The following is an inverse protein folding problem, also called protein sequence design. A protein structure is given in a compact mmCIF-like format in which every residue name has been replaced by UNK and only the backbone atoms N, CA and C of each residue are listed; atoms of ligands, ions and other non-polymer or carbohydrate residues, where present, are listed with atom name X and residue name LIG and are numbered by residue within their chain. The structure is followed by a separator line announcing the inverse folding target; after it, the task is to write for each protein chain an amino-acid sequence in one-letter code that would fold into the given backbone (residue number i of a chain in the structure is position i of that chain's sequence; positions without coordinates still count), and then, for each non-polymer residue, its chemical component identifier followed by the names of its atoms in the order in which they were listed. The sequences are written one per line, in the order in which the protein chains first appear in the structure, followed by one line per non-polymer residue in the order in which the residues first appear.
data_IF_125114935006
#
_entry.id   IF_125114935006
#
_cell.length_a   1.000
_cell.length_b   1.000
_cell.length_c   1.000
_cell.angle_alpha   90.00
_cell.angle_beta   90.00
_cell.angle_gamma   90.00
#
_symmetry.space_group_name_H-M   'P 1'
#
loop_
_entity.id
_entity.type
_entity.pdbx_description
1 polymer ?
#
# COMPACT_ATOMS: atom_id res chain seq x y z
N UNK A 1 -23.78 -0.89 21.55
CA UNK A 1 -23.21 -1.98 20.00
C UNK A 1 -21.77 -1.71 20.36
N UNK A 2 -21.05 -0.99 21.36
CA UNK A 2 -19.55 -1.28 21.67
C UNK A 2 -19.36 -1.92 22.16
N UNK A 3 -20.60 -2.00 23.85
CA UNK A 3 -20.83 -3.19 24.73
C UNK A 3 -20.80 -4.72 23.80
N UNK A 4 -21.06 -4.43 22.73
CA UNK A 4 -21.03 -6.18 22.61
C UNK A 4 -20.03 -7.05 21.86
N UNK A 5 -18.84 -6.08 21.72
CA UNK A 5 -17.71 -6.65 21.10
C UNK A 5 -16.41 -6.97 22.57
N UNK A 6 -16.79 -6.48 23.68
CA UNK A 6 -16.01 -6.68 25.36
C UNK A 6 -16.21 -8.36 25.47
N UNK A 7 -16.90 -8.82 25.62
CA UNK A 7 -16.84 -10.07 26.43
C UNK A 7 -16.90 -11.37 25.21
N UNK A 8 -16.43 -11.91 24.64
CA UNK A 8 -16.00 -13.36 24.64
C UNK A 8 -13.82 -13.75 24.33
N UNK A 9 -14.04 -14.13 25.90
CA UNK A 9 -12.59 -14.67 25.54
C UNK A 9 -12.61 -15.74 24.88
N UNK A 10 -11.59 -15.73 23.84
CA UNK A 10 -11.61 -16.95 23.19
C UNK A 10 -10.73 -17.92 24.07
N UNK A 11 -10.91 -19.17 24.44
CA UNK A 11 -10.23 -19.85 24.51
C UNK A 11 -9.65 -20.55 23.84
N UNK A 12 -8.02 -20.62 24.46
CA UNK A 12 -7.06 -21.14 23.16
C UNK A 12 -7.01 -22.72 22.75
N UNK A 13 -7.73 -23.54 22.39
CA UNK A 13 -7.62 -24.59 21.74
C UNK A 13 -6.11 -24.92 21.57
N UNK A 14 -5.61 -25.61 22.12
CA UNK A 14 -3.85 -26.00 21.66
C UNK A 14 -3.73 -27.03 20.05
N UNK A 15 -3.50 -26.01 19.23
CA UNK A 15 -3.05 -26.88 17.96
C UNK A 15 -1.08 -27.01 17.89
N UNK A 16 -1.01 -28.20 18.24
CA UNK A 16 0.11 -28.81 18.41
C UNK A 16 0.74 -28.89 16.64
N UNK A 17 1.71 -28.15 16.19
CA UNK A 17 2.37 -28.32 15.48
C UNK A 17 3.69 -27.30 15.41
N UNK A 18 5.07 -27.82 16.11
CA UNK A 18 5.86 -27.57 16.80
C UNK A 18 7.31 -27.66 15.62
N UNK A 19 6.77 -26.86 14.67
CA UNK A 19 8.08 -26.62 13.71
C UNK A 19 8.80 -25.24 13.94
N UNK A 20 9.70 -25.16 14.25
CA UNK A 20 10.00 -23.38 14.62
C UNK A 20 10.49 -22.70 13.12
N UNK A 21 9.28 -22.30 12.88
CA UNK A 21 9.48 -21.15 11.73
C UNK A 21 10.44 -20.49 12.45
N UNK A 22 11.76 -20.22 11.55
CA UNK A 22 12.65 -19.81 11.27
C UNK A 22 12.84 -17.83 11.02
N UNK A 23 12.13 -17.49 11.97
CA UNK A 23 11.81 -16.24 11.59
C UNK A 23 12.60 -15.19 11.02
N UNK A 24 12.57 -15.01 9.69
CA UNK A 24 13.15 -13.94 8.95
C UNK A 24 12.82 -12.76 9.32
N UNK A 25 13.40 -11.65 9.83
CA UNK A 25 13.21 -10.41 10.32
C UNK A 25 13.33 -9.87 8.99
N UNK A 26 12.56 -8.87 8.48
CA UNK A 26 12.50 -7.87 7.81
C UNK A 26 13.92 -7.47 7.82
N UNK A 27 15.09 -7.38 6.61
CA UNK A 27 16.03 -6.72 6.30
C UNK A 27 16.55 -5.38 5.80
N UNK A 28 17.24 -4.81 6.52
CA UNK A 28 17.43 -3.37 5.64
C UNK A 28 18.54 -3.81 4.80
N UNK A 29 19.23 -3.85 3.45
CA UNK A 29 19.88 -3.71 2.53
C UNK A 29 20.39 -2.71 1.78
N UNK A 30 21.63 -2.24 2.98
CA UNK A 30 22.71 -0.97 2.66
C UNK A 30 24.23 -1.43 1.90
N UNK A 31 24.80 -0.44 1.76
CA UNK A 31 26.33 -0.82 1.13
C UNK A 31 26.32 -1.49 0.24
N UNK A 32 27.48 -2.49 0.12
CA UNK A 32 28.04 -3.39 -1.13
C UNK A 32 26.67 -3.95 -1.73
N UNK A 33 25.62 -4.95 -0.66
CA UNK A 33 25.39 -5.91 -0.70
C UNK A 33 23.69 -4.88 -1.27
N UNK A 34 23.44 -3.42 -1.05
CA UNK A 34 23.14 -2.94 -2.05
C UNK A 34 22.97 -2.58 -3.31
N UNK A 35 24.45 -2.75 -3.99
CA UNK A 35 24.99 -2.14 -5.28
C UNK A 35 24.71 -3.92 -6.20
N UNK A 36 24.89 -4.70 -5.38
CA UNK A 36 25.15 -5.53 -6.05
C UNK A 36 23.46 -6.33 -6.19
N UNK A 37 22.71 -6.17 -5.07
CA UNK A 37 21.05 -6.42 -5.63
C UNK A 37 20.82 -5.48 -6.36
N UNK A 38 21.14 -4.20 -6.71
CA UNK A 38 20.87 -2.58 -8.07
C UNK A 38 20.99 -3.51 -9.38
N UNK A 39 22.69 -4.05 -9.44
CA UNK A 39 23.44 -4.59 -10.41
C UNK A 39 22.38 -5.93 -11.50
N UNK A 40 21.82 -6.49 -10.49
CA UNK A 40 20.81 -7.23 -10.60
C UNK A 40 19.42 -7.41 -11.02
N UNK A 41 19.17 -6.22 -10.46
CA UNK A 41 17.33 -6.11 -10.71
C UNK A 41 18.10 -5.19 -12.37
N UNK A 42 19.08 -4.40 -12.52
CA UNK A 42 19.63 -4.00 -13.61
C UNK A 42 19.26 -4.86 -14.93
N UNK A 43 20.10 -5.91 -14.44
CA UNK A 43 20.07 -7.60 -15.32
C UNK A 43 18.40 -8.03 -15.77
N UNK A 44 17.56 -7.81 -14.54
CA UNK A 44 15.96 -8.60 -14.53
C UNK A 44 15.34 -7.47 -15.80
N UNK A 45 15.78 -6.12 -15.50
CA UNK A 45 14.87 -5.08 -16.42
C UNK A 45 15.15 -5.22 -17.89
N UNK A 46 16.55 -5.63 -18.27
CA UNK A 46 17.16 -6.28 -19.40
C UNK A 46 16.22 -7.26 -19.94
N UNK A 47 16.17 -8.39 -19.43
CA UNK A 47 15.36 -9.04 -19.51
C UNK A 47 14.06 -9.27 -20.05
N UNK A 48 13.07 -8.20 -18.91
CA UNK A 48 11.72 -8.25 -19.34
C UNK A 48 11.58 -7.08 -20.64
N UNK A 49 12.83 -6.28 -21.03
CA UNK A 49 12.83 -5.45 -22.10
C UNK A 49 12.54 -6.19 -23.32
N UNK A 50 13.35 -6.79 -23.20
CA UNK A 50 14.05 -8.44 -24.61
C UNK A 50 12.41 -9.00 -24.67
N UNK A 51 11.88 -9.48 -23.41
CA UNK A 51 9.96 -10.59 -23.49
C UNK A 51 9.08 -9.67 -24.13
N UNK A 52 9.19 -8.17 -24.14
CA UNK A 52 8.78 -6.46 -24.10
C UNK A 52 8.29 -6.47 -25.63
N UNK A 53 9.75 -6.80 -26.25
CA UNK A 53 9.91 -6.13 -27.57
C UNK A 53 10.50 -7.35 -28.66
N UNK A 54 10.10 -7.49 -29.90
CA UNK A 54 10.80 -8.55 -31.11
C UNK A 54 12.14 -7.71 -31.65
N UNK A 55 12.47 -6.13 -31.80
CA UNK A 55 12.96 -5.78 -32.62
C UNK A 55 13.93 -5.20 -31.39
N UNK A 56 15.21 -5.15 -31.66
CA UNK A 56 16.24 -5.13 -31.11
C UNK A 56 16.59 -3.29 -30.95
N UNK A 57 16.10 -2.61 -31.79
CA UNK A 57 16.49 -0.99 -32.06
C UNK A 57 15.34 -0.34 -30.65
N UNK A 58 13.98 -1.18 -30.53
CA UNK A 58 13.32 -1.44 -29.12
C UNK A 58 13.99 -1.12 -27.74
N UNK A 59 15.05 -2.49 -28.03
CA UNK A 59 15.68 -2.13 -26.57
C UNK A 59 16.17 -1.02 -26.22
N UNK A 60 16.89 -0.15 -26.87
CA UNK A 60 17.89 0.70 -26.68
C UNK A 60 16.81 1.81 -25.72
N UNK A 61 15.87 1.80 -26.90
CA UNK A 61 14.40 2.96 -26.56
C UNK A 61 14.09 2.76 -25.29
N UNK A 62 13.81 1.53 -24.85
CA UNK A 62 12.98 0.84 -23.44
C UNK A 62 13.92 1.47 -23.11
N UNK A 63 15.19 0.83 -22.70
CA UNK A 63 16.22 1.01 -21.34
C UNK A 63 16.20 2.35 -21.73
N UNK A 64 16.67 3.64 -22.05
CA UNK A 64 16.62 4.59 -22.26
C UNK A 64 15.61 5.56 -21.40
N UNK A 65 14.12 4.89 -21.87
CA UNK A 65 12.96 5.02 -21.38
C UNK A 65 12.84 5.54 -19.85
N UNK A 66 13.66 4.22 -19.21
CA UNK A 66 13.14 4.19 -18.28
C UNK A 66 14.07 4.11 -17.10
N UNK A 67 15.50 4.50 -17.80
CA UNK A 67 16.59 5.87 -17.19
C UNK A 67 15.80 6.67 -16.82
N UNK A 68 14.64 7.40 -18.31
CA UNK A 68 14.58 9.37 -17.78
C UNK A 68 13.26 9.01 -16.98
N UNK A 69 12.58 7.56 -17.05
CA UNK A 69 11.95 7.64 -15.80
C UNK A 69 12.21 7.66 -14.51
N UNK A 70 13.42 6.94 -14.17
CA UNK A 70 14.30 6.63 -12.55
C UNK A 70 14.49 8.38 -12.46
N UNK A 71 15.18 9.30 -13.60
CA UNK A 71 15.73 10.34 -13.40
C UNK A 71 14.63 11.55 -12.85
N UNK A 72 13.43 10.70 -13.51
CA UNK A 72 12.22 11.70 -13.18
C UNK A 72 11.40 11.45 -11.86
N UNK A 73 11.42 10.33 -11.42
CA UNK A 73 11.66 10.09 -9.65
C UNK A 73 12.51 10.56 -9.04
N UNK A 74 13.88 10.00 -9.20
CA UNK A 74 14.80 10.05 -7.74
C UNK A 74 15.46 11.33 -8.61
N UNK A 75 15.23 12.08 -9.72
CA UNK A 75 16.65 13.16 -9.75
C UNK A 75 18.06 12.78 -9.91
N UNK A 76 18.31 13.70 -8.80
CA UNK A 76 20.41 13.16 -8.33
C UNK A 76 20.39 12.38 -7.21
N UNK A 77 19.26 12.43 -6.49
CA UNK A 77 18.81 11.71 -5.12
C UNK A 77 19.33 9.80 -5.17
N UNK A 78 20.37 9.24 -4.25
CA UNK A 78 20.74 7.96 -4.38
C UNK A 78 20.02 7.29 -3.49
N UNK A 79 19.35 6.12 -4.02
CA UNK A 79 18.71 4.88 -2.79
C UNK A 79 19.79 4.15 -2.09
N UNK A 80 19.64 4.80 -0.71
CA UNK A 80 20.94 3.89 -0.16
C UNK A 80 19.75 3.23 0.58
N UNK A 81 19.19 2.29 0.51
CA UNK A 81 18.66 1.32 1.61
C UNK A 81 16.85 0.45 0.94
N UNK A 82 16.95 -0.47 0.71
CA UNK A 82 15.84 -1.34 0.19
C UNK A 82 15.83 -2.57 1.45
N UNK A 83 14.37 -3.42 1.41
CA UNK A 83 14.04 -4.08 2.68
C UNK A 83 13.84 -5.31 1.86
N UNK A 84 14.42 -6.21 2.19
CA UNK A 84 15.12 -7.67 1.93
C UNK A 84 13.90 -9.04 3.12
N UNK A 85 13.01 -9.15 2.19
CA UNK A 85 12.05 -10.26 3.13
C UNK A 85 11.86 -11.57 1.94
N UNK A 86 11.79 -12.34 3.19
CA UNK A 86 12.06 -13.98 2.16
C UNK A 86 12.77 -14.05 0.90
N UNK A 87 13.94 -13.53 0.72
CA UNK A 87 14.67 -12.88 -0.43
C UNK A 87 14.19 -12.34 -1.50
N UNK A 88 13.31 -11.82 -1.39
CA UNK A 88 12.37 -10.91 -2.31
C UNK A 88 12.71 -9.33 -1.55
N UNK A 89 13.23 -8.31 -2.79
CA UNK A 89 13.63 -6.94 -2.42
C UNK A 89 12.16 -5.73 -3.01
N UNK A 90 12.30 -5.16 -1.31
CA UNK A 90 11.31 -3.87 -1.77
C UNK A 90 11.90 -2.75 -1.56
N UNK A 91 11.55 -2.21 -2.62
CA UNK A 91 11.87 -0.58 -2.97
C UNK A 91 10.92 0.58 -2.17
N UNK A 92 10.14 -0.07 -2.29
CA UNK A 92 9.05 0.50 -1.23
C UNK A 92 7.41 0.23 -1.52
N UNK A 93 6.55 0.63 -0.77
CA UNK A 93 5.31 -0.21 -0.83
C UNK A 93 4.41 -0.37 -1.91
N UNK A 94 4.03 0.53 -2.82
CA UNK A 94 3.74 0.89 -4.10
C UNK A 94 4.47 -0.42 -4.94
N UNK A 95 5.34 -0.89 -5.09
CA UNK A 95 6.30 -1.34 -6.05
C UNK A 95 6.49 -2.76 -5.70
N UNK A 96 5.62 -3.61 -6.14
CA UNK A 96 6.13 -5.53 -5.91
C UNK A 96 7.45 -5.79 -5.68
N UNK A 97 7.77 -6.54 -5.15
CA UNK A 97 9.23 -7.08 -4.83
C UNK A 97 9.62 -7.48 -6.07
N UNK A 98 10.82 -7.09 -6.22
CA UNK A 98 12.06 -7.46 -6.94
C UNK A 98 12.09 -9.24 -6.41
N UNK A 99 12.22 -10.13 -7.89
CA UNK A 99 12.01 -11.39 -7.82
C UNK A 99 10.56 -11.91 -7.44
N UNK A 100 9.84 -11.23 -8.28
CA UNK A 100 8.68 -11.62 -8.05
C UNK A 100 7.77 -11.67 -9.24
N UNK A 101 6.98 -12.33 -9.94
CA UNK A 101 5.63 -12.33 -11.44
C UNK A 101 5.14 -10.92 -10.59
N UNK A 102 4.54 -10.16 -9.70
CA UNK A 102 4.24 -8.91 -10.02
C UNK A 102 5.31 -7.95 -10.40
N UNK A 103 6.68 -7.96 -9.89
CA UNK A 103 7.89 -6.99 -10.61
C UNK A 103 8.08 -6.97 -12.18
N UNK A 104 8.25 -8.08 -12.63
CA UNK A 104 8.05 -8.02 -13.79
C UNK A 104 6.64 -7.62 -15.16
N UNK A 105 5.35 -7.96 -14.23
CA UNK A 105 4.15 -7.10 -14.94
C UNK A 105 4.49 -5.92 -14.44
N UNK A 106 4.70 -5.35 -13.30
CA UNK A 106 5.03 -4.06 -13.43
C UNK A 106 5.74 -3.05 -14.06
N UNK A 107 6.60 -3.87 -14.25
CA UNK A 107 7.98 -3.28 -15.09
C UNK A 107 7.45 -3.32 -16.54
N UNK A 108 6.60 -4.09 -17.22
CA UNK A 108 5.91 -4.41 -18.33
C UNK A 108 4.75 -3.29 -18.87
N UNK A 109 4.10 -2.84 -17.65
CA UNK A 109 3.08 -2.00 -17.42
C UNK A 109 4.03 -0.60 -17.71
N UNK A 110 5.15 -0.54 -17.26
CA UNK A 110 5.88 0.96 -17.59
C UNK A 110 6.64 1.33 -18.37
N UNK A 111 6.72 0.28 -19.18
CA UNK A 111 7.38 -0.22 -20.78
C UNK A 111 6.40 -0.06 -21.92
N UNK A 112 4.96 -0.04 -21.52
CA UNK A 112 3.65 0.16 -22.11
C UNK A 112 3.49 1.61 -22.66
N UNK A 113 3.99 2.20 -21.60
CA UNK A 113 3.68 3.78 -21.42
C UNK A 113 5.06 4.05 -22.90
N UNK A 114 6.11 3.80 -23.13
CA UNK A 114 6.98 3.86 -23.97
C UNK A 114 6.58 3.42 -25.34
N UNK A 115 6.20 2.21 -25.41
CA UNK A 115 5.52 1.74 -26.62
C UNK A 115 4.63 0.43 -26.35
N UNK A 116 3.57 0.38 -27.22
CA UNK A 116 2.67 -0.60 -26.58
C UNK A 116 3.45 -2.24 -27.07
N UNK A 117 3.06 -3.01 -25.40
CA UNK A 117 3.87 -3.96 -25.78
C UNK A 117 3.74 -5.28 -26.75
N UNK A 118 4.43 -6.19 -27.37
CA UNK A 118 3.68 -6.98 -28.78
C UNK A 118 3.44 -8.74 -27.85
N UNK A 119 3.65 -8.61 -26.13
CA UNK A 119 3.64 -10.03 -25.98
C UNK A 119 3.16 -10.01 -25.15
N UNK A 120 1.58 -10.57 -24.50
CA UNK A 120 1.23 -10.58 -23.07
C UNK A 120 0.11 -9.64 -22.85
N UNK A 121 -0.36 -9.85 -22.22
CA UNK A 121 -1.30 -8.90 -21.56
C UNK A 121 -0.88 -7.97 -20.62
N UNK A 122 -0.53 -6.51 -21.18
CA UNK A 122 0.03 -5.68 -20.52
C UNK A 122 -1.22 -4.80 -19.74
N UNK A 123 -1.01 -5.00 -18.11
CA UNK A 123 -1.39 -3.81 -17.25
C UNK A 123 -1.77 -2.46 -17.39
N UNK A 124 -2.87 -1.81 -17.55
CA UNK A 124 -2.65 -0.37 -17.33
C UNK A 124 -2.70 0.22 -15.62
N UNK A 125 -3.29 -0.84 -14.41
CA UNK A 125 -3.38 -0.15 -13.56
C UNK A 125 -2.03 -1.13 -12.76
N UNK A 126 -1.22 -0.52 -11.68
CA UNK A 126 -0.71 -1.29 -10.96
C UNK A 126 -1.50 -1.58 -9.59
N UNK A 127 -1.83 -0.57 -9.01
CA UNK A 127 -2.09 -0.57 -8.05
C UNK A 127 -3.88 -0.80 -7.52
N UNK A 128 -4.14 -1.45 -7.09
CA UNK A 128 -6.09 -1.17 -7.05
C UNK A 128 -6.23 -1.67 -5.48
N UNK A 129 -6.74 -0.77 -4.49
CA UNK A 129 -7.06 -0.65 -3.65
C UNK A 129 -8.68 -0.64 -3.00
N UNK A 130 -8.77 -2.27 -3.10
CA UNK A 130 -10.39 -2.52 -2.55
C UNK A 130 -10.84 -2.78 -1.14
N UNK A 131 -12.28 -1.84 -1.00
CA UNK A 131 -12.44 -1.96 0.30
C UNK A 131 -13.84 -2.73 0.30
N UNK A 132 -13.38 -3.73 1.11
CA UNK A 132 -14.41 -5.29 1.08
C UNK A 132 -15.16 -5.46 2.06
N UNK A 133 -15.39 -4.32 3.25
CA UNK A 133 -16.01 -3.99 4.42
C UNK A 133 -16.84 -2.41 5.12
N UNK A 134 -18.03 -2.35 5.05
CA UNK A 134 -18.00 -1.46 5.61
C UNK A 134 -17.89 -1.14 7.13
N UNK A 135 -17.71 -2.45 7.19
CA UNK A 135 -17.85 -2.87 8.84
C UNK A 135 -16.64 -2.46 9.66
N UNK A 136 -16.48 -1.34 10.99
CA UNK A 136 -15.17 -0.92 11.49
C UNK A 136 -15.90 -0.63 12.84
N UNK A 137 -14.98 -1.25 14.15
CA UNK A 137 -15.17 -0.56 15.14
C UNK A 137 -14.58 1.27 15.90
N UNK A 138 -14.15 1.82 14.74
CA UNK A 138 -13.62 2.63 14.76
C UNK A 138 -13.99 3.94 14.33
N UNK A 139 -14.28 5.27 14.94
CA UNK A 139 -14.64 6.54 14.71
C UNK A 139 -13.31 7.19 13.90
N UNK A 140 -12.36 7.50 13.34
CA UNK A 140 -11.28 8.21 13.03
C UNK A 140 -11.71 9.58 12.24
N UNK A 141 -10.33 10.56 13.60
CA UNK A 141 -11.23 11.72 12.52
C UNK A 141 -10.41 12.03 11.58
N UNK A 142 -10.12 11.13 10.32
CA UNK A 142 -9.60 11.45 8.76
C UNK A 142 -10.24 10.77 8.00
N UNK A 143 -11.33 9.59 8.71
CA UNK A 143 -11.92 8.49 7.57
C UNK A 143 -12.39 9.29 6.97
N UNK A 144 -11.89 8.66 5.31
CA UNK A 144 -12.27 9.30 4.31
C UNK A 144 -13.63 7.83 3.63
N UNK A 145 -13.78 6.65 4.33
CA UNK A 145 -15.26 6.24 4.11
C UNK A 145 -16.18 6.13 5.78
N UNK A 146 -15.94 7.12 5.77
CA UNK A 146 -17.34 7.88 7.08
C UNK A 146 -18.45 7.82 6.59
N UNK A 147 -18.81 8.10 5.49
CA UNK A 147 -20.02 7.98 4.86
C UNK A 147 -20.83 6.46 4.69
N UNK A 148 -20.26 5.77 4.60
CA UNK A 148 -19.86 4.29 4.35
C UNK A 148 -20.35 3.24 5.87
N UNK A 149 -19.30 4.14 6.59
CA UNK A 149 -19.56 3.27 7.76
C UNK A 149 -20.30 2.91 8.27
N UNK A 150 -20.32 1.68 8.57
CA UNK A 150 -21.50 0.64 9.54
C UNK A 150 -22.97 0.53 8.45
N UNK A 151 -22.84 0.69 7.45
CA UNK A 151 -24.38 0.96 6.50
C UNK A 151 -24.48 -0.81 6.61
N UNK A 152 -25.01 -1.14 5.73
CA UNK A 152 -25.71 -2.69 5.06
C UNK A 152 -25.10 -2.86 4.07
N UNK A 153 -24.01 -3.52 4.17
CA UNK A 153 -23.44 -4.51 2.99
C UNK A 153 -24.46 -5.05 2.05
N UNK A 154 -23.00 -4.56 0.33
CA UNK A 154 -24.29 -4.77 -0.52
C UNK A 154 -23.38 -6.01 -1.08
N UNK A 155 -22.23 -6.49 -0.81
CA UNK A 155 -21.41 -7.47 -1.62
C UNK A 155 -21.58 -8.73 -1.04
N UNK A 156 -21.91 -10.36 -1.39
CA UNK A 156 -21.67 -11.38 -1.00
C UNK A 156 -20.05 -11.68 -1.17
N UNK A 157 -19.41 -12.86 -0.61
CA UNK A 157 -18.16 -13.36 -0.33
C UNK A 157 -18.04 -13.74 -2.03
N UNK A 158 -19.40 -14.10 -2.93
CA UNK A 158 -19.14 -14.76 -4.40
C UNK A 158 -18.31 -13.31 -5.00
N UNK A 159 -18.99 -12.44 -4.67
CA UNK A 159 -18.95 -11.05 -5.50
C UNK A 159 -17.89 -10.56 -5.35
N UNK A 160 -16.92 -10.31 -4.02
CA UNK A 160 -15.87 -9.79 -3.44
C UNK A 160 -14.73 -10.65 -4.29
N UNK A 161 -14.93 -12.30 -4.10
CA UNK A 161 -14.21 -13.23 -5.06
C UNK A 161 -14.00 -12.88 -6.87
N UNK A 162 -15.51 -12.21 -7.08
CA UNK A 162 -15.43 -12.14 -8.75
C UNK A 162 -14.77 -10.86 -8.97
N UNK A 163 -14.82 -9.70 -8.22
CA UNK A 163 -14.37 -8.45 -8.09
C UNK A 163 -12.17 -8.56 -8.18
N UNK A 164 -12.18 -9.35 -7.34
CA UNK A 164 -10.63 -9.49 -7.29
C UNK A 164 -10.25 -10.52 -8.58
N UNK A 165 -10.93 -11.31 -9.14
CA UNK A 165 -11.24 -12.14 -10.48
C UNK A 165 -10.74 -11.18 -11.94
N UNK A 166 -11.76 -10.32 -11.53
CA UNK A 166 -11.50 -9.37 -12.56
C UNK A 166 -10.93 -8.44 -12.82
N UNK A 167 -10.14 -7.88 -11.80
CA UNK A 167 -8.92 -7.16 -11.88
C UNK A 167 -7.72 -8.13 -11.72
N UNK A 168 -7.70 -9.05 -11.76
CA UNK A 168 -6.47 -10.03 -11.61
C UNK A 168 -6.55 -10.64 -13.10
N UNK A 169 -7.21 -10.38 -13.66
CA UNK A 169 -7.32 -10.27 -15.26
C UNK A 169 -7.14 -9.53 -16.27
N UNK A 170 -7.14 -8.28 -15.58
CA UNK A 170 -6.18 -6.91 -15.92
C UNK A 170 -5.31 -7.01 -15.96
N UNK A 171 -4.42 -8.26 -15.04
CA UNK A 171 -2.60 -8.14 -14.89
C UNK A 171 -2.53 -6.78 -13.37
N UNK A 172 -3.17 -6.77 -12.61
CA UNK A 172 -3.03 -6.22 -11.82
C UNK A 172 -1.93 -6.36 -10.72
N UNK A 173 -0.74 -5.84 -10.57
CA UNK A 173 0.58 -6.22 -9.97
C UNK A 173 0.37 -6.42 -8.20
N UNK A 174 -0.58 -5.35 -7.84
CA UNK A 174 -0.58 -5.22 -6.31
C UNK A 174 -2.18 -4.67 -6.13
N UNK A 175 -2.38 -5.38 -4.89
CA UNK A 175 -4.06 -5.49 -4.26
C UNK A 175 -3.60 -5.27 -2.92
N UNK A 176 -4.65 -3.93 -2.49
CA UNK A 176 -4.87 -3.40 -1.14
C UNK A 176 -6.02 -3.55 -0.36
N UNK A 177 -6.33 -4.79 0.09
CA UNK A 177 -7.23 -4.89 0.70
C UNK A 177 -7.58 -4.17 2.14
N UNK A 178 -8.59 -3.00 1.80
CA UNK A 178 -9.46 -2.32 3.38
C UNK A 178 -10.89 -2.44 3.37
N UNK A 179 -11.14 -0.78 3.07
CA UNK A 179 -12.83 -0.77 3.98
C UNK A 179 -12.52 0.15 5.05
N UNK A 180 -13.72 -0.35 6.21
CA UNK A 180 -13.79 -0.30 7.58
C UNK A 180 -12.79 -0.79 8.17
N UNK A 181 -12.61 -1.90 8.41
CA UNK A 181 -11.52 -2.92 9.42
C UNK A 181 -11.52 -4.15 8.50
N UNK A 182 -10.98 -4.82 7.94
CA UNK A 182 -11.01 -5.86 6.65
C UNK A 182 -11.15 -7.12 7.47
N UNK A 183 -10.23 -6.62 9.10
CA UNK A 183 -10.04 -8.46 10.02
C UNK A 183 -11.12 -8.40 11.02
N UNK A 184 -12.29 -7.86 10.57
CA UNK A 184 -13.78 -7.87 11.01
C UNK A 184 -14.15 -9.36 9.93
N UNK A 185 -13.58 -9.50 8.80
CA UNK A 185 -13.84 -10.38 7.63
C UNK A 185 -12.81 -11.60 7.66
N UNK A 186 -12.17 -12.14 8.84
CA UNK A 186 -10.79 -12.80 8.02
C UNK A 186 -11.58 -13.94 7.26
N UNK A 187 -12.14 -14.63 7.30
CA UNK A 187 -12.39 -16.32 6.71
C UNK A 187 -12.73 -15.38 5.27
N UNK A 188 -13.32 -14.49 5.47
CA UNK A 188 -13.39 -13.75 3.73
C UNK A 188 -12.11 -13.16 3.04
N UNK A 189 -11.31 -13.23 4.12
CA UNK A 189 -10.02 -12.45 3.60
C UNK A 189 -8.84 -13.43 3.35
N UNK A 190 -9.31 -14.58 4.00
CA UNK A 190 -8.43 -15.93 4.28
C UNK A 190 -8.87 -16.58 2.84
N UNK A 191 -9.84 -16.59 2.26
CA UNK A 191 -11.27 -17.40 0.82
C UNK A 191 -10.55 -16.27 0.13
N UNK A 192 -10.46 -15.14 0.24
CA UNK A 192 -9.98 -14.56 -1.40
C UNK A 192 -8.63 -14.21 -1.61
N UNK A 193 -7.62 -14.82 -0.37
CA UNK A 193 -6.13 -14.72 -0.78
C UNK A 193 -5.83 -16.16 -1.26
N UNK A 194 -7.05 -17.44 -0.81
CA UNK A 194 -6.22 -18.57 -1.48
C UNK A 194 -7.09 -18.64 -2.59
N UNK A 195 -8.13 -17.85 -2.96
CA UNK A 195 -8.69 -18.13 -4.59
C UNK A 195 -7.87 -17.07 -5.49
N UNK A 196 -6.89 -16.30 -5.25
CA UNK A 196 -6.41 -15.31 -5.73
C UNK A 196 -5.11 -16.26 -6.80
N UNK A 197 -5.11 -15.43 -8.49
CA UNK A 197 -3.84 -15.80 -8.49
C UNK A 197 -2.72 -15.31 -7.71
N UNK A 198 -1.60 -15.78 -7.76
CA UNK A 198 -0.52 -15.63 -7.06
C UNK A 198 1.08 -14.95 -7.29
N UNK A 199 -0.02 -14.13 -9.17
CA UNK A 199 0.92 -13.25 -9.71
C UNK A 199 0.60 -11.67 -9.69
N UNK A 200 -0.42 -11.37 -8.55
CA UNK A 200 -0.64 -9.96 -7.95
C UNK A 200 -0.01 -10.25 -6.32
N UNK A 201 0.73 -9.19 -5.75
CA UNK A 201 1.04 -8.93 -4.58
C UNK A 201 -0.49 -8.46 -3.78
N UNK A 202 -0.50 -9.24 -2.07
CA UNK A 202 -1.63 -8.92 -1.45
C UNK A 202 -0.96 -8.33 -0.15
N UNK A 203 -1.86 -6.75 -0.10
CA UNK A 203 -1.63 -6.00 1.46
C UNK A 203 -2.26 -6.18 2.09
N UNK A 204 -2.44 -5.74 3.01
CA UNK A 204 -3.73 -5.46 4.11
C UNK A 204 -3.52 -4.40 4.57
N UNK A 205 -4.90 -3.47 4.44
CA UNK A 205 -4.60 -1.78 5.11
C UNK A 205 -5.43 -2.07 6.43
N UNK A 206 -4.90 -1.51 7.92
CA UNK A 206 -6.04 -2.17 8.69
C UNK A 206 -5.36 -1.35 9.73
N UNK A 207 -6.42 -1.22 11.01
CA UNK A 207 -6.29 -0.49 12.44
C UNK A 207 -4.82 -1.35 13.19
N UNK A 208 -5.03 -2.69 13.23
CA UNK A 208 -4.08 -3.48 13.75
C UNK A 208 -5.48 -4.12 14.53
N UNK A 209 -6.47 -3.93 14.52
CA UNK A 209 -7.49 -4.68 15.20
C UNK A 209 -7.62 -6.25 14.97
N UNK A 210 -7.61 -6.61 15.95
CA UNK A 210 -7.73 -8.59 15.64
C UNK A 210 -6.23 -9.20 14.82
N UNK A 211 -5.46 -8.73 14.58
CA UNK A 211 -4.12 -9.00 13.97
C UNK A 211 -3.01 -9.81 14.58
N UNK A 212 -3.91 -10.95 15.78
CA UNK A 212 -3.90 -11.53 16.45
C UNK A 212 -2.57 -12.84 16.07
N UNK A 213 -1.27 -13.52 16.16
CA UNK A 213 -0.59 -14.39 15.70
C UNK A 213 -0.91 -15.47 14.94
N UNK A 214 -2.23 -16.09 15.23
CA UNK A 214 -2.79 -16.65 14.87
C UNK A 214 -3.25 -16.28 13.61
N UNK A 215 -4.08 -15.26 13.63
CA UNK A 215 -4.78 -14.49 12.51
C UNK A 215 -3.42 -14.10 11.30
N UNK A 216 -2.41 -13.57 11.64
CA UNK A 216 -1.61 -13.14 10.67
C UNK A 216 -0.65 -14.23 10.47
N UNK A 217 -0.90 -15.61 10.77
CA UNK A 217 -0.10 -16.92 10.45
C UNK A 217 -1.53 -16.94 9.32
N UNK A 218 -2.67 -17.26 9.62
CA UNK A 218 -3.69 -17.90 8.53
C UNK A 218 -3.02 -17.09 7.41
N UNK A 219 -2.85 -15.41 7.19
CA UNK A 219 -3.17 -14.97 6.63
C UNK A 219 -1.55 -14.77 5.78
N UNK A 220 -0.34 -15.18 6.16
CA UNK A 220 0.99 -15.29 5.22
C UNK A 220 0.92 -16.62 4.56
N UNK A 221 -0.12 -18.16 5.22
CA UNK A 221 -0.29 -19.03 4.74
C UNK A 221 -1.37 -19.03 3.24
N UNK A 222 -2.40 -18.58 3.75
CA UNK A 222 -2.92 -18.11 2.45
C UNK A 222 -2.38 -16.84 1.25
N UNK A 223 -0.67 -16.20 1.29
CA UNK A 223 -0.65 -15.60 0.52
C UNK A 223 -0.30 -13.73 0.43
N UNK A 224 -0.95 -13.10 2.09
CA UNK A 224 -0.64 -12.22 1.93
C UNK A 224 0.78 -12.05 2.09
N UNK A 225 0.90 -10.79 1.43
CA UNK A 225 2.61 -10.13 1.48
C UNK A 225 3.06 -9.04 2.60
N UNK A 226 1.74 -8.20 3.25
CA UNK A 226 2.20 -7.38 4.43
C UNK A 226 0.98 -6.89 4.07
N UNK A 227 0.97 -6.34 5.72
CA UNK A 227 -0.41 -5.28 6.78
C UNK A 227 0.81 -3.99 6.28
N UNK A 228 0.10 -2.98 6.28
CA UNK A 228 0.23 -1.26 6.37
C UNK A 228 -0.82 -1.24 7.75
N UNK A 229 -0.27 -0.62 8.54
CA UNK A 229 -1.25 -0.58 10.13
C UNK A 229 -1.23 1.34 10.28
N UNK A 230 -2.01 1.05 10.74
CA UNK A 230 -2.73 2.88 10.97
C UNK A 230 -1.93 3.15 12.24
N UNK A 231 -0.98 4.21 12.09
CA UNK A 231 -1.04 4.98 13.56
C UNK A 231 -0.55 6.49 13.61
N UNK A 232 -1.44 6.90 13.73
CA UNK A 232 -1.20 8.70 13.85
C UNK A 232 -0.92 9.14 14.50
N UNK A 233 0.15 8.97 15.83
CA UNK A 233 1.12 9.56 16.80
C UNK A 233 1.74 8.40 17.41
N UNK A 234 2.59 8.90 17.74
CA UNK A 234 3.55 7.85 18.82
C UNK A 234 3.11 7.91 20.20
N UNK A 235 2.38 8.72 20.58
CA UNK A 235 1.89 8.94 21.99
C UNK A 235 0.32 8.23 22.16
N UNK A 236 0.30 6.98 23.20
CA UNK A 236 -0.38 6.22 22.81
C UNK A 236 -1.81 7.13 23.22
N UNK A 237 -1.98 7.86 23.90
CA UNK A 237 -3.39 8.80 24.43
C UNK A 237 -3.69 9.62 23.58
N UNK A 238 -2.35 10.24 22.35
CA UNK A 238 -3.20 11.17 20.94
C UNK A 238 -3.80 10.14 20.23
N UNK A 239 -2.70 9.22 19.65
CA UNK A 239 -3.34 8.15 19.00
C UNK A 239 -4.72 7.64 19.17
N UNK A 240 -4.75 7.37 20.42
CA UNK A 240 -6.48 6.88 20.82
C UNK A 240 -7.69 7.79 20.61
N UNK A 241 -7.48 8.96 21.07
CA UNK A 241 -7.93 10.15 21.15
C UNK A 241 -8.57 10.45 19.30
N UNK A 242 -7.35 10.37 18.19
CA UNK A 242 -7.37 10.49 17.19
C UNK A 242 -8.39 9.40 16.31
N UNK A 243 -8.06 7.88 17.15
CA UNK A 243 -8.85 6.60 16.56
C UNK A 243 -10.32 6.53 17.49
N UNK A 244 -10.79 7.35 18.24
CA UNK A 244 -11.75 7.22 18.78
C UNK A 244 -11.78 6.05 19.77
N UNK A 245 -10.92 5.33 20.22
CA UNK A 245 -11.09 4.01 21.17
C UNK A 245 -10.01 3.91 22.25
N UNK A 246 -9.58 3.51 23.07
CA UNK A 246 -9.05 3.78 24.28
C UNK A 246 -7.39 3.28 24.13
N UNK A 247 -7.94 1.64 23.30
CA UNK A 247 -6.43 0.75 23.53
C UNK A 247 -6.16 0.70 21.34
N UNK A 248 -6.54 1.27 21.18
CA UNK A 248 -6.17 1.64 19.49
C UNK A 248 -4.42 1.22 19.38
N UNK A 249 -3.87 2.27 19.97
CA UNK A 249 -2.65 2.03 20.17
C UNK A 249 -1.53 0.88 20.57
N UNK A 250 -2.39 -0.04 21.44
CA UNK A 250 -1.89 -1.34 22.02
C UNK A 250 -2.51 -2.50 20.80
N UNK A 251 -2.99 -2.27 19.79
CA UNK A 251 -3.41 -2.93 18.90
C UNK A 251 -2.67 -2.75 17.86
N UNK A 252 -2.23 -1.73 17.72
CA UNK A 252 -1.09 -1.48 16.51
C UNK A 252 0.20 -1.99 16.85
N UNK A 253 0.99 -2.14 17.55
CA UNK A 253 1.98 -2.37 18.90
C UNK A 253 1.79 -4.54 18.59
N UNK A 254 0.94 -4.69 18.99
CA UNK A 254 0.27 -6.18 19.09
C UNK A 254 0.40 -6.70 17.30
N UNK A 255 -0.21 -6.12 16.58
CA UNK A 255 -0.41 -6.09 15.47
C UNK A 255 1.03 -6.44 14.62
N UNK A 256 1.85 -5.24 15.00
CA UNK A 256 3.62 -5.27 14.28
C UNK A 256 4.22 -6.79 14.91
N UNK A 257 3.91 -6.29 15.89
CA UNK A 257 4.63 -7.74 16.43
C UNK A 257 4.52 -9.11 15.87
N UNK A 258 3.09 -9.34 15.49
CA UNK A 258 2.45 -10.70 15.28
C UNK A 258 2.83 -11.05 13.37
N UNK A 259 2.45 -9.91 13.06
CA UNK A 259 3.22 -9.80 11.62
C UNK A 259 4.60 -9.66 11.20
N UNK A 260 5.67 -9.48 12.17
CA UNK A 260 6.89 -9.72 12.39
C UNK A 260 7.60 -10.78 12.16
N UNK A 261 6.28 -11.63 13.64
CA UNK A 261 6.73 -13.24 13.62
C UNK A 261 6.11 -13.94 12.69
N UNK A 262 5.37 -13.83 12.19
CA UNK A 262 5.03 -14.57 10.99
C UNK A 262 5.09 -14.01 9.59
N UNK A 263 6.75 -12.99 9.09
CA UNK A 263 7.33 -12.97 7.72
C UNK A 263 6.23 -12.02 7.36
N UNK A 264 5.79 -11.50 7.75
CA UNK A 264 4.43 -10.59 6.83
C UNK A 264 5.30 -9.27 7.09
N UNK A 265 5.60 -8.22 5.80
CA UNK A 265 5.92 -6.66 5.89
C UNK A 265 4.69 -6.03 6.22
N UNK A 266 6.14 -5.24 7.36
CA UNK A 266 4.78 -4.02 8.41
C UNK A 266 5.26 -2.80 7.28
N UNK A 267 4.09 -1.87 7.68
CA UNK A 267 4.47 -0.60 7.19
C UNK A 267 3.41 0.07 8.15
N UNK A 268 3.60 1.20 8.95
CA UNK A 268 3.05 2.12 9.45
C UNK A 268 2.38 3.26 8.81
N UNK A 269 0.89 3.36 8.57
CA UNK A 269 0.69 4.77 7.96
C UNK A 269 0.52 5.79 8.94
N UNK A 270 1.04 6.99 8.64
CA UNK A 270 0.47 8.03 9.82
C UNK A 270 -0.01 9.41 8.29
N UNK A 271 -1.15 9.62 9.07
CA UNK A 271 -1.68 10.76 8.94
C UNK A 271 -0.80 12.60 8.93
N UNK A 272 -0.41 13.02 8.45
CA UNK A 272 0.33 13.97 8.61
C UNK A 272 -0.62 15.11 8.83
N UNK A 273 -0.79 15.27 10.31
CA UNK A 273 -1.79 16.97 10.31
C UNK A 273 -1.57 17.91 10.84
N UNK A 274 -1.56 19.31 10.61
CA UNK A 274 -0.72 20.13 11.24
C UNK A 274 -0.63 20.23 12.31
N UNK A 275 -1.16 19.89 13.67
CA UNK A 275 -0.50 19.82 14.92
C UNK A 275 0.23 18.72 14.94
N UNK A 276 0.44 17.51 14.18
CA UNK A 276 1.68 16.75 14.35
C UNK A 276 3.01 17.40 13.51
N UNK A 277 2.90 18.15 12.22
CA UNK A 277 4.15 18.06 12.14
C UNK A 277 4.87 19.27 12.15
N UNK A 278 5.86 18.11 12.68
CA UNK A 278 7.56 19.36 13.75
C UNK A 278 8.52 18.17 12.97
N UNK A 279 9.80 18.61 12.87
CA UNK A 279 10.55 17.90 12.78
C UNK A 279 10.71 16.87 13.87
N UNK A 280 10.83 17.43 15.21
CA UNK A 280 11.24 16.74 16.56
C UNK A 280 9.82 15.24 16.35
N UNK A 281 8.19 15.56 16.32
CA UNK A 281 7.56 15.31 16.06
C UNK A 281 7.66 13.94 15.11
N UNK A 282 8.24 14.02 13.98
CA UNK A 282 8.85 13.48 12.34
C UNK A 282 9.52 12.16 12.96
N UNK A 283 10.64 12.47 14.02
CA UNK A 283 11.82 12.08 13.96
C UNK A 283 11.44 10.92 15.10
N UNK A 284 10.65 11.76 16.39
CA UNK A 284 10.16 10.73 17.13
C UNK A 284 9.23 9.23 16.85
N UNK A 285 8.92 9.83 15.73
CA UNK A 285 7.59 8.72 15.38
C UNK A 285 8.60 7.73 14.31
N UNK A 286 9.42 8.31 13.35
CA UNK A 286 10.42 7.38 12.82
C UNK A 286 11.57 6.44 13.76
N UNK A 287 11.66 7.02 15.20
CA UNK A 287 12.43 6.15 15.75
C UNK A 287 11.69 4.93 16.37
N UNK A 288 10.56 5.10 16.95
CA UNK A 288 9.41 4.22 17.29
C UNK A 288 9.12 3.56 16.24
N UNK A 289 8.89 3.62 14.69
CA UNK A 289 8.91 3.03 13.45
C UNK A 289 9.64 1.54 13.55
N UNK A 290 11.44 2.73 13.82
CA UNK A 290 12.87 1.35 13.95
C UNK A 290 12.28 0.82 14.81
N UNK A 291 12.13 1.06 16.36
CA UNK A 291 12.06 0.32 17.22
C UNK A 291 11.33 -1.11 16.97
N UNK A 292 9.86 -0.67 16.78
CA UNK A 292 8.73 -1.53 15.73
C UNK A 292 9.54 -2.65 15.24
N UNK A 293 10.91 -2.20 14.28
CA UNK A 293 11.29 -3.20 13.26
C UNK A 293 10.11 -3.05 11.90
N UNK A 294 9.74 -2.12 12.00
CA UNK A 294 8.78 -2.07 10.91
C UNK A 294 9.40 -2.03 9.84
N UNK A 295 9.20 -2.01 7.85
CA UNK A 295 10.19 -1.53 6.53
C UNK A 295 9.76 -0.47 6.18
N UNK A 296 8.18 -0.08 6.11
CA UNK A 296 8.16 0.99 5.68
C UNK A 296 7.26 2.32 6.67
N UNK A 297 7.44 2.94 6.60
CA UNK A 297 6.17 4.60 7.05
C UNK A 297 5.61 5.50 5.88
N UNK A 298 4.33 5.14 5.74
CA UNK A 298 3.87 5.72 4.98
C UNK A 298 3.31 7.42 5.46
N UNK A 299 3.73 8.02 4.52
CA UNK A 299 2.82 9.71 4.91
C UNK A 299 1.87 9.86 4.24
N UNK A 300 0.38 10.22 4.65
CA UNK A 300 -0.41 10.45 4.04
C UNK A 300 -0.78 12.10 4.23
N UNK A 301 -1.19 13.11 3.64
CA UNK A 301 -1.57 14.43 3.65
C UNK A 301 -3.17 14.18 4.16
N UNK A 302 -3.29 15.05 4.91
CA UNK A 302 -4.99 14.85 5.44
C UNK A 302 -5.90 15.74 4.46
N UNK A 303 -7.11 14.88 3.76
CA UNK A 303 -8.02 15.82 3.21
C UNK A 303 -9.45 16.04 3.38
N UNK A 304 -9.83 17.22 2.65
CA UNK A 304 -11.19 17.25 2.95
C UNK A 304 -12.02 16.59 2.11
N UNK A 305 -12.34 15.23 3.08
CA UNK A 305 -13.00 14.04 2.06
C UNK A 305 -13.42 13.25 3.59
N UNK A 306 -14.70 12.46 3.51
CA UNK A 306 -15.26 11.78 4.57
C UNK A 306 -15.33 12.44 5.92
N UNK A 307 -14.78 12.31 6.80
CA UNK A 307 -15.18 12.97 8.15
C UNK A 307 -14.38 14.05 8.11
N UNK A 308 -13.19 14.24 7.23
CA UNK A 308 -12.51 15.50 6.90
C UNK A 308 -13.72 16.63 5.64
N UNK A 309 -14.51 16.56 5.33
CA UNK A 309 -15.30 16.86 4.13
C UNK A 309 -15.69 18.50 5.02
N UNK A 310 -15.69 19.34 4.26
CA UNK A 310 -15.53 20.65 5.13
C UNK A 310 -14.68 21.32 5.66
N UNK A 311 -14.14 20.55 6.29
CA UNK A 311 -12.71 21.39 7.12
C UNK A 311 -11.29 21.58 6.51
N UNK A 312 -11.10 22.37 7.07
CA UNK A 312 -9.65 22.84 6.74
C UNK A 312 -8.53 22.38 7.07
N UNK A 313 -8.12 20.93 6.62
CA UNK A 313 -7.32 20.51 6.78
C UNK A 313 -6.44 20.24 6.06
N UNK A 314 -6.21 20.63 4.70
CA UNK A 314 -5.38 20.56 3.89
C UNK A 314 -3.65 21.91 5.06
N UNK A 315 -3.14 20.87 4.14
CA UNK A 315 -1.46 21.65 4.79
C UNK A 315 -1.35 22.48 3.71
N UNK A 316 -0.57 23.51 4.42
CA UNK A 316 0.01 24.77 3.81
C UNK A 316 1.39 24.73 3.05
N UNK A 317 1.90 25.58 2.83
CA UNK A 317 3.21 25.51 1.61
C UNK A 317 4.59 24.95 2.65
N UNK A 318 4.07 25.83 4.07
CA UNK A 318 5.67 26.07 4.88
C UNK A 318 5.17 24.17 5.48
N UNK A 319 4.22 23.70 5.82
CA UNK A 319 4.11 22.49 6.70
C UNK A 319 4.39 21.38 5.68
N UNK A 320 4.27 21.63 3.97
CA UNK A 320 4.29 20.60 2.96
C UNK A 320 6.06 20.59 2.92
N UNK A 321 7.05 21.63 2.84
CA UNK A 321 8.36 21.85 3.03
C UNK A 321 9.10 21.10 3.98
N UNK A 322 8.50 21.44 5.09
CA UNK A 322 8.97 20.51 6.40
C UNK A 322 9.20 19.18 6.28
N UNK A 323 7.64 18.57 5.46
CA UNK A 323 7.40 16.88 5.36
C UNK A 323 8.39 16.37 4.09
N UNK A 324 8.56 17.30 3.14
CA UNK A 324 9.45 17.11 1.76
C UNK A 324 10.83 17.08 2.52
N UNK A 325 11.50 17.96 3.54
CA UNK A 325 12.43 18.19 3.72
C UNK A 325 13.10 16.88 4.72
N UNK A 326 12.05 16.80 5.38
CA UNK A 326 12.01 15.41 6.17
C UNK A 326 12.68 14.32 5.55
N UNK A 327 11.35 13.72 4.70
CA UNK A 327 11.23 12.61 3.35
C UNK A 327 12.77 12.41 3.04
N UNK A 328 13.19 13.35 2.55
CA UNK A 328 14.49 13.66 1.81
C UNK A 328 16.03 13.28 2.74
N UNK A 329 15.35 13.78 4.07
CA UNK A 329 16.74 14.15 4.86
C UNK A 329 16.53 12.32 4.94
N UNK A 330 15.45 11.01 5.08
CA UNK A 330 15.92 10.55 5.44
C UNK A 330 15.46 8.92 5.06
N UNK A 331 15.21 9.53 3.64
CA UNK A 331 15.25 8.42 2.43
C UNK A 331 16.82 8.17 1.63
N UNK A 332 17.26 9.88 1.69
CA UNK A 332 18.14 9.89 0.83
C UNK A 332 19.45 9.96 1.10
N UNK A 333 19.65 10.03 2.90
CA UNK A 333 21.16 10.58 3.91
C UNK A 333 21.61 9.42 4.17
N UNK A 334 23.07 9.03 3.76
CA UNK A 334 23.38 7.53 4.07
C UNK A 334 23.14 7.28 5.80
N UNK A 335 23.53 8.23 6.50
CA UNK A 335 23.47 8.24 7.83
C UNK A 335 22.08 7.43 8.59
N UNK A 336 20.89 7.68 8.00
CA UNK A 336 19.60 7.27 8.16
C UNK A 336 19.17 5.91 7.55
N UNK A 337 20.20 5.45 6.87
CA UNK A 337 19.87 4.06 6.18
C UNK A 337 19.85 2.78 6.76
N UNK A 338 19.24 2.92 8.39
CA UNK A 338 19.03 2.22 9.24
C UNK A 338 17.48 2.45 9.93
N UNK A 339 16.89 3.00 8.97
CA UNK A 339 15.74 3.48 9.35
C UNK A 339 14.82 3.05 8.29
N UNK A 340 13.11 2.74 8.55
CA UNK A 340 12.34 2.20 7.69
C UNK A 340 12.43 3.29 6.36
N UNK A 341 11.92 2.91 5.33
CA UNK A 341 11.80 3.44 4.10
C UNK A 341 10.20 4.58 4.09
N UNK A 342 10.42 6.12 4.19
CA UNK A 342 9.64 6.83 4.61
C UNK A 342 8.62 6.54 2.07
N UNK A 343 7.33 6.50 2.65
CA UNK A 343 6.67 6.18 1.61
C UNK A 343 5.65 7.74 1.17
N UNK A 344 5.34 8.91 0.65
CA UNK A 344 5.49 10.39 0.45
C UNK A 344 4.94 10.73 -1.04
N UNK A 345 3.43 10.07 -1.19
CA UNK A 345 3.05 10.36 -2.40
C UNK A 345 2.69 11.85 -2.64
N UNK A 346 2.91 12.66 -1.74
CA UNK A 346 2.24 14.05 -2.16
C UNK A 346 3.58 14.88 -2.91
N UNK A 347 5.11 14.20 -2.31
CA UNK A 347 6.15 14.77 -2.97
C UNK A 347 6.28 14.44 -4.51
N UNK A 348 6.22 13.40 -4.56
CA UNK A 348 5.72 12.59 -6.41
C UNK A 348 4.50 13.75 -7.01
N UNK A 349 3.62 13.97 -6.16
CA UNK A 349 2.30 14.28 -6.77
C UNK A 349 2.44 15.77 -7.45
N UNK A 350 2.89 16.63 -6.50
CA UNK A 350 3.12 17.85 -6.94
C UNK A 350 4.43 18.04 -7.79
N UNK A 351 5.25 17.17 -8.30
CA UNK A 351 6.08 17.26 -9.38
C UNK A 351 6.02 16.65 -10.29
N UNK A 352 4.79 15.76 -10.27
CA UNK A 352 4.57 15.13 -11.56
C UNK A 352 3.00 14.63 -12.09
N UNK A 353 2.00 15.40 -11.02
CA UNK A 353 0.95 15.05 -11.55
C UNK A 353 0.65 13.79 -10.61
N UNK A 354 -0.50 13.16 -10.33
CA UNK A 354 -1.29 11.78 -9.70
C UNK A 354 -1.21 11.10 -10.90
N UNK A 355 0.17 10.03 -10.53
CA UNK A 355 0.45 8.65 -11.37
C UNK A 355 -0.89 7.78 -10.66
N UNK A 356 -1.18 8.06 -9.58
CA UNK A 356 -1.86 6.23 -9.16
C UNK A 356 -3.34 7.11 -10.19
N UNK A 357 -4.41 8.09 -9.27
CA UNK A 357 -5.34 8.84 -9.73
C UNK A 357 -6.14 8.19 -10.94
N UNK A 358 -6.91 7.19 -11.24
CA UNK A 358 -6.89 6.96 -12.45
C UNK A 358 -6.14 6.41 -13.11
N UNK A 359 -4.87 6.55 -13.62
CA UNK A 359 -4.20 6.21 -14.47
C UNK A 359 -2.99 4.82 -14.37
N UNK A 360 -2.32 4.63 -12.99
CA UNK A 360 -1.65 3.92 -12.65
C UNK A 360 -2.46 2.62 -11.25
N UNK A 361 -3.48 3.68 -11.05
CA UNK A 361 -3.86 2.56 -9.50
C UNK A 361 -5.74 3.24 -9.53
N UNK A 362 -6.27 2.54 -8.86
CA UNK A 362 -7.65 2.79 -8.27
C UNK A 362 -8.20 2.72 -7.11
N UNK A 363 -9.37 2.70 -6.84
CA UNK A 363 -10.01 2.65 -5.94
C UNK A 363 -11.54 1.76 -6.23
N UNK A 364 -11.59 0.71 -5.65
CA UNK A 364 -12.82 0.14 -5.63
C UNK A 364 -13.54 0.17 -4.37
N UNK A 365 -14.89 0.60 -3.65
CA UNK A 365 -15.65 1.07 -2.86
C UNK A 365 -16.15 -0.56 -2.22
N UNK A 366 -16.57 -0.73 -1.09
CA UNK A 366 -17.34 -1.52 -0.44
C UNK A 366 -18.64 -1.63 -1.34
N UNK A 367 -18.63 -1.21 -2.25
CA UNK A 367 -20.72 -1.44 -2.94
C UNK A 367 -19.98 -1.69 -4.77
N UNK A 368 -19.04 -2.30 -4.77
CA UNK A 368 -17.72 -2.17 -5.64
C UNK A 368 -17.68 -1.16 -7.31
N UNK A 369 -18.04 0.13 -6.46
CA UNK A 369 -17.66 1.28 -7.77
C UNK A 369 -16.19 1.87 -7.38
N UNK A 370 -16.18 1.77 -8.93
CA UNK A 370 -14.60 2.56 -9.02
C UNK A 370 -14.84 3.79 -9.33
N UNK A 371 -13.32 4.16 -8.12
CA UNK A 371 -13.09 5.44 -7.87
C UNK A 371 -11.52 5.48 -8.68
N UNK A 372 -10.98 6.90 -8.71
CA UNK A 372 -9.51 7.30 -9.18
C UNK A 372 -8.60 6.99 -8.28
N UNK A 373 -9.08 7.54 -7.04
CA UNK A 373 -8.73 7.06 -5.38
C UNK A 373 -9.55 7.21 -4.36
N UNK A 374 -9.00 6.32 -3.18
CA UNK A 374 -9.78 6.91 -1.79
C UNK A 374 -10.29 8.02 -1.32
N UNK A 375 -9.36 9.27 -1.83
CA UNK A 375 -9.76 10.46 -1.65
C UNK A 375 -10.61 11.21 -2.59
N UNK A 376 -10.80 10.52 -3.59
CA UNK A 376 -11.88 11.09 -4.87
C UNK A 376 -12.96 10.56 -5.84
N UNK A 377 -14.09 10.46 -4.69
CA UNK A 377 -15.61 9.29 -4.99
C UNK A 377 -16.08 9.98 -6.66
N UNK A 378 -15.73 9.99 -7.31
CA UNK A 378 -16.23 10.29 -8.55
C UNK A 378 -16.09 9.21 -9.42
N UNK A 379 -17.52 8.12 -8.89
CA UNK A 379 -17.52 6.97 -9.53
C UNK A 379 -17.59 6.90 -11.06
N UNK A 380 -16.52 6.29 -11.76
CA UNK A 380 -16.89 5.68 -13.33
C UNK A 380 -18.21 4.58 -13.68
N UNK A 381 -18.17 3.39 -12.74
CA UNK A 381 -19.00 2.80 -12.98
C UNK A 381 -18.81 1.61 -11.40
N UNK A 382 -19.13 0.31 -11.86
CA UNK A 382 -18.77 -0.77 -11.18
C UNK A 382 -18.39 -1.84 -11.79
N UNK A 383 -17.28 -2.44 -10.86
CA UNK A 383 -16.29 -3.77 -11.60
C UNK A 383 -17.46 -4.80 -12.13
N UNK A 384 -18.72 -5.25 -11.26
CA UNK A 384 -19.81 -6.54 -11.85
C UNK A 384 -19.97 -6.10 -12.81
N UNK A 385 -20.30 -4.73 -13.63
CA UNK A 385 -21.06 -4.32 -14.55
C UNK A 385 -20.61 -5.51 -15.58
N UNK A 386 -21.28 -5.55 -17.03
CA UNK A 386 -20.84 -5.84 -18.40
C UNK A 386 -19.77 -4.73 -18.64
N UNK A 387 -20.02 -3.97 -18.81
CA UNK A 387 -19.25 -2.57 -19.58
C UNK A 387 -17.66 -2.15 -18.45
N UNK A 388 -17.49 -2.97 -17.86
CA UNK A 388 -16.39 -2.91 -17.16
C UNK A 388 -14.87 -2.46 -17.89
N UNK A 389 -14.67 -2.51 -18.83
CA UNK A 389 -14.16 -2.31 -19.72
C UNK A 389 -13.75 -0.40 -20.13
N UNK A 390 -14.92 -0.28 -20.24
CA UNK A 390 -15.26 0.81 -20.63
C UNK A 390 -15.34 1.96 -19.24
N UNK A 391 -15.73 1.72 -18.22
CA UNK A 391 -15.61 2.23 -17.14
C UNK A 391 -13.76 2.80 -16.60
N UNK A 392 -13.17 1.26 -17.03
CA UNK A 392 -11.26 1.73 -16.58
C UNK A 392 -11.00 2.40 -17.90
N UNK A 393 -11.66 2.59 -19.12
CA UNK A 393 -11.43 3.97 -20.16
C UNK A 393 -11.74 5.42 -19.82
N UNK A 394 -13.22 5.41 -18.99
CA UNK A 394 -14.01 6.35 -18.22
C UNK A 394 -12.52 7.35 -17.20
N UNK A 395 -12.00 5.86 -16.51
CA UNK A 395 -11.69 6.51 -14.93
C UNK A 395 -9.86 6.98 -15.32
N UNK A 396 -9.44 6.35 -16.30
CA UNK A 396 -8.43 6.87 -16.87
C UNK A 396 -8.49 8.05 -18.07
N UNK A 397 -9.55 8.29 -18.65
CA UNK A 397 -9.47 10.10 -19.05
C UNK A 397 -9.59 11.02 -17.90
N UNK A 398 -10.31 10.70 -17.07
CA UNK A 398 -10.55 11.37 -15.91
C UNK A 398 -9.79 12.28 -14.90
N UNK A 399 -8.97 11.62 -15.01
CA UNK A 399 -7.40 11.99 -14.37
C UNK A 399 -7.76 12.96 -12.62
N UNK A 400 -6.72 13.12 -12.12
CA UNK A 400 -6.95 13.51 -11.12
C UNK A 400 -6.69 15.23 -11.08
N UNK A 401 -7.72 16.24 -10.84
CA UNK A 401 -7.73 17.86 -11.02
C UNK A 401 -6.79 18.38 -9.62
N UNK A 402 -6.63 17.70 -8.77
CA UNK A 402 -6.12 18.56 -7.85
C UNK A 402 -4.49 18.54 -8.08
N UNK A 403 -3.90 17.61 -9.02
CA UNK A 403 -2.87 17.59 -9.08
C UNK A 403 -2.36 17.47 -10.87
N UNK A 404 -3.37 18.01 -11.73
CA UNK A 404 -2.76 18.52 -13.26
C UNK A 404 -1.75 19.32 -13.65
N UNK A 405 -0.56 19.23 -13.50
CA UNK A 405 0.52 19.97 -14.54
C UNK A 405 -0.05 20.03 -15.62
N UNK A 406 -0.97 21.17 -16.11
CA UNK A 406 -0.62 21.47 -17.62
C UNK A 406 0.94 21.80 -18.33
#
# INVERSE_FOLDING_TARGET
MVEAFQEKKIEETPLISTTPVTAFKPQMVTGLRLKVVQLKIKGTLLKVIIKCYRNPLDWIGALLYLIRLRRRFLGNDKVHKMVCVNGKYHIGLYTPAWKSPGYERFIASQLHDFKPVTKGAVNRFNNVFFAITKKCALQCEHCFEWENLNKKEVLSEKELQGIVKRIQEKGVSQIHLSGGEPLLKMDTLVALLNNADKASEFWLVTSGFKLTNTNARRLKEAGLTGAVISLDHFIPEAHNTFRHFKDAYYWVEEAVKNANNNNLITALSLCTTREFISEENLMAYMELAKKLKVSFVQFLEPKAVGHYANKEVLLNQEEIAVVEKFFKKINFTAAYSAYPIIIYHGYYQRRQGCLSGGKKGMYIDTDGDINPCPFCHKKTGNVLDPDFDNHLEALASGGCSAYDTN
#
